data_IF_636358585556
#
_entry.id   IF_636358585556
#
_cell.length_a   1.000
_cell.length_b   1.000
_cell.length_c   1.000
_cell.angle_alpha   90.00
_cell.angle_beta   90.00
_cell.angle_gamma   90.00
#
_symmetry.space_group_name_H-M   'P 1'
#
loop_
_entity.id
_entity.type
_entity.pdbx_description
1 polymer ?
#
# COMPACT_ATOMS: atom_id res chain seq x y z
N UNK A 1 14.38 35.49 -4.48
CA UNK A 1 14.08 36.05 -3.09
C UNK A 1 14.48 34.52 -2.14
N UNK A 2 13.84 33.18 -2.47
CA UNK A 2 14.35 31.75 -1.47
C UNK A 2 15.98 31.32 -1.50
N UNK A 3 16.98 31.73 -3.14
CA UNK A 3 18.43 31.92 -3.22
C UNK A 3 19.02 33.05 -2.13
N UNK A 4 18.87 34.30 -2.18
CA UNK A 4 19.66 34.51 -1.16
C UNK A 4 19.37 34.52 -0.14
N UNK A 5 18.08 34.32 0.62
CA UNK A 5 17.56 33.89 2.31
C UNK A 5 18.91 32.77 2.34
N UNK A 6 19.02 31.88 1.75
CA UNK A 6 19.71 30.76 1.64
C UNK A 6 21.12 30.75 1.72
N UNK A 7 21.43 31.77 0.84
CA UNK A 7 23.76 32.45 0.78
C UNK A 7 23.45 33.05 1.99
N UNK A 8 22.47 34.14 2.49
CA UNK A 8 22.71 34.80 3.79
C UNK A 8 23.23 33.42 4.75
N UNK A 9 21.95 32.65 5.13
CA UNK A 9 21.76 32.02 6.31
C UNK A 9 23.33 30.86 5.81
N UNK A 10 23.51 30.07 4.59
CA UNK A 10 24.50 29.75 4.99
C UNK A 10 26.01 29.97 5.39
N UNK A 11 26.29 31.30 4.42
CA UNK A 11 27.51 31.74 4.74
C UNK A 11 27.76 32.44 6.52
N UNK A 12 26.98 33.02 6.87
CA UNK A 12 26.40 32.82 8.70
C UNK A 12 27.31 31.30 8.98
N UNK A 13 26.68 30.51 8.80
CA UNK A 13 26.84 29.23 9.82
C UNK A 13 28.08 28.51 9.65
N UNK A 14 28.70 28.98 7.73
CA UNK A 14 29.55 28.13 7.71
C UNK A 14 30.82 28.77 7.74
N UNK A 15 31.04 29.98 8.62
CA UNK A 15 32.07 30.81 9.16
C UNK A 15 32.68 30.05 10.24
N UNK A 16 31.69 28.94 11.07
CA UNK A 16 32.42 28.20 12.26
C UNK A 16 32.84 27.04 11.88
N UNK A 17 33.14 27.01 9.98
CA UNK A 17 33.36 25.38 9.76
C UNK A 17 34.92 25.52 8.16
N UNK A 18 34.19 26.88 7.94
CA UNK A 18 35.40 26.87 6.71
C UNK A 18 34.77 28.72 5.48
N UNK A 19 35.21 28.10 4.37
CA UNK A 19 34.05 29.54 3.24
C UNK A 19 33.62 28.78 2.53
N UNK A 20 32.18 29.38 2.23
CA UNK A 20 31.11 28.98 1.56
C UNK A 20 30.93 29.69 0.90
N UNK A 21 30.42 28.84 -0.50
CA UNK A 21 30.33 29.44 -1.75
C UNK A 21 28.60 29.11 -2.31
N UNK A 22 27.56 29.93 -2.64
CA UNK A 22 26.29 29.20 -3.20
C UNK A 22 26.46 29.62 -4.35
N UNK A 23 25.39 28.78 -4.63
CA UNK A 23 25.61 28.75 -6.54
C UNK A 23 23.66 28.43 -6.63
N UNK A 24 23.38 28.78 -7.30
CA UNK A 24 21.74 28.70 -7.92
C UNK A 24 21.71 27.76 -9.22
N UNK A 25 21.45 26.27 -9.27
CA UNK A 25 21.45 25.33 -10.03
C UNK A 25 19.87 25.70 -10.52
N UNK A 26 20.18 25.05 -12.04
CA UNK A 26 18.40 25.49 -12.65
C UNK A 26 17.44 24.50 -12.00
N UNK A 27 16.32 24.97 -12.26
CA UNK A 27 15.10 24.63 -11.19
C UNK A 27 15.41 25.34 -9.90
N UNK A 28 15.48 26.08 -9.79
CA UNK A 28 15.50 27.28 -8.57
C UNK A 28 16.62 26.50 -7.32
N UNK A 29 16.95 25.29 -7.26
CA UNK A 29 17.30 24.58 -5.75
C UNK A 29 18.68 25.49 -5.70
N UNK A 30 19.11 25.56 -4.44
CA UNK A 30 20.87 26.06 -3.96
C UNK A 30 21.42 25.12 -4.16
N UNK A 31 22.78 25.25 -4.11
CA UNK A 31 23.61 24.64 -4.11
C UNK A 31 24.79 25.56 -3.07
N UNK A 32 25.57 24.33 -2.15
CA UNK A 32 26.60 24.77 -1.20
C UNK A 32 27.45 24.35 -1.15
N UNK A 33 28.99 25.02 -1.41
CA UNK A 33 30.08 24.68 -1.94
C UNK A 33 30.75 25.62 -0.32
N UNK A 34 30.97 23.84 0.50
CA UNK A 34 31.25 24.27 1.57
C UNK A 34 32.94 23.43 1.75
N UNK A 35 33.84 24.53 1.72
CA UNK A 35 35.46 24.70 1.87
C UNK A 35 36.23 24.68 2.89
N UNK A 36 36.23 23.00 3.57
CA UNK A 36 36.63 23.17 4.92
C UNK A 36 38.20 23.17 5.51
N UNK A 37 39.12 24.02 5.99
CA UNK A 37 40.65 23.69 6.12
C UNK A 37 41.06 22.70 6.52
N UNK A 38 40.02 21.47 7.10
CA UNK A 38 40.28 20.42 7.76
C UNK A 38 39.35 19.26 7.22
N UNK A 39 39.71 17.85 6.81
CA UNK A 39 38.25 17.01 6.51
C UNK A 39 37.29 17.29 7.57
N UNK A 40 36.01 17.28 7.31
CA UNK A 40 35.04 17.23 8.37
C UNK A 40 34.79 15.95 8.49
N UNK A 41 34.45 15.30 9.90
CA UNK A 41 33.47 14.21 10.37
C UNK A 41 32.25 14.19 9.75
N UNK A 42 31.46 13.30 9.63
CA UNK A 42 29.88 12.69 9.40
C UNK A 42 29.23 13.73 10.08
N UNK A 43 29.50 13.89 11.17
CA UNK A 43 28.62 14.34 12.41
C UNK A 43 28.89 15.92 12.33
N UNK A 44 29.90 16.56 11.97
CA UNK A 44 30.12 17.46 11.64
C UNK A 44 29.24 18.25 10.62
N UNK A 45 28.84 17.38 8.86
CA UNK A 45 28.43 17.71 7.93
C UNK A 45 26.96 17.83 7.92
N UNK A 46 26.58 16.89 9.21
CA UNK A 46 24.94 16.74 9.28
C UNK A 46 25.11 17.86 10.61
N UNK A 47 25.35 18.12 11.38
CA UNK A 47 25.39 19.10 12.32
C UNK A 47 25.23 20.18 11.17
N UNK A 48 26.26 20.97 10.31
CA UNK A 48 25.62 22.17 9.41
C UNK A 48 24.46 22.05 8.85
N UNK A 49 24.10 20.86 8.24
CA UNK A 49 23.13 20.54 7.65
C UNK A 49 21.71 20.91 8.45
N UNK A 50 21.47 20.32 9.04
CA UNK A 50 20.49 20.60 10.56
C UNK A 50 20.60 22.36 10.83
N UNK A 51 21.43 22.52 11.25
CA UNK A 51 21.04 23.86 11.17
C UNK A 51 20.82 24.75 10.07
N UNK A 52 21.90 24.57 8.96
CA UNK A 52 21.31 25.03 7.73
C UNK A 52 19.05 25.06 7.15
N UNK A 53 19.00 23.93 7.79
CA UNK A 53 17.19 23.27 7.06
C UNK A 53 16.45 23.97 8.15
N UNK A 54 16.89 23.91 10.11
CA UNK A 54 16.28 24.38 10.80
C UNK A 54 16.17 25.99 11.18
N UNK A 55 17.06 26.86 10.29
CA UNK A 55 17.06 28.08 10.04
C UNK A 55 16.15 28.74 8.74
N UNK A 56 16.50 28.14 7.48
CA UNK A 56 15.65 27.79 6.65
C UNK A 56 13.93 27.67 6.87
N UNK A 57 13.65 26.71 7.47
CA UNK A 57 12.39 26.21 7.46
C UNK A 57 11.96 27.34 8.45
N UNK A 58 12.32 27.64 9.67
CA UNK A 58 11.65 28.43 10.55
C UNK A 58 11.49 30.18 9.76
N UNK A 59 12.20 30.00 8.94
CA UNK A 59 12.09 31.92 8.12
C UNK A 59 11.39 31.99 7.08
N UNK A 60 10.50 30.76 6.50
CA UNK A 60 10.27 30.41 5.25
C UNK A 60 8.99 29.93 5.67
N UNK A 61 8.69 28.92 6.64
CA UNK A 61 7.59 27.57 6.48
C UNK A 61 7.83 26.72 5.27
N UNK A 62 9.05 26.40 5.17
CA UNK A 62 9.07 25.21 3.69
C UNK A 62 9.75 24.30 4.19
N UNK A 63 9.21 23.16 4.02
CA UNK A 63 10.15 21.66 3.96
C UNK A 63 11.12 21.62 3.45
N UNK A 64 12.47 21.70 3.83
CA UNK A 64 13.62 21.65 3.13
C UNK A 64 14.26 20.39 3.45
N UNK A 65 14.69 20.01 2.58
CA UNK A 65 15.47 18.56 2.20
C UNK A 65 17.03 18.96 1.67
N UNK A 66 18.11 18.43 2.50
CA UNK A 66 19.66 18.86 1.74
C UNK A 66 20.30 17.46 1.52
N UNK A 67 20.34 17.34 -0.24
CA UNK A 67 21.37 16.31 -0.65
C UNK A 67 23.34 16.83 -0.52
N UNK A 68 23.47 15.81 0.30
CA UNK A 68 25.06 15.68 0.43
C UNK A 68 25.74 15.04 0.11
N UNK A 69 27.02 15.46 -0.65
CA UNK A 69 27.86 14.58 -1.14
C UNK A 69 29.02 14.05 -0.31
N UNK A 70 30.01 13.25 -0.47
CA UNK A 70 31.33 12.86 0.01
C UNK A 70 32.10 14.52 0.27
N UNK A 71 33.13 14.72 1.03
CA UNK A 71 34.21 15.51 1.14
C UNK A 71 35.09 15.16 0.60
N UNK A 72 36.27 15.72 -0.39
CA UNK A 72 37.24 15.86 -0.86
C UNK A 72 38.47 16.66 -0.99
N UNK A 73 39.37 16.53 -1.27
CA UNK A 73 40.22 17.38 -1.26
C UNK A 73 40.90 17.91 -3.10
N UNK A 74 40.86 18.91 -2.91
CA UNK A 74 41.42 20.39 -3.95
C UNK A 74 40.26 20.36 -5.43
N UNK A 75 40.29 20.66 -6.06
CA UNK A 75 39.49 21.48 -6.94
C UNK A 75 38.69 20.44 -7.85
N UNK A 76 39.18 19.82 -7.96
CA UNK A 76 38.39 18.35 -8.72
C UNK A 76 37.61 17.52 -8.06
N UNK A 77 37.93 18.19 -6.79
CA UNK A 77 36.68 17.09 -5.74
C UNK A 77 35.42 17.26 -5.31
N UNK A 78 35.31 18.87 -5.99
CA UNK A 78 34.30 19.89 -6.31
C UNK A 78 32.88 18.34 -6.95
N UNK A 79 33.50 18.72 -8.38
CA UNK A 79 32.66 17.87 -9.22
C UNK A 79 32.24 16.54 -8.36
N UNK A 80 33.61 15.66 -7.75
CA UNK A 80 32.70 14.36 -7.50
C UNK A 80 31.33 14.53 -6.26
N UNK A 81 31.79 15.65 -5.77
CA UNK A 81 31.02 15.57 -4.06
C UNK A 81 29.28 16.16 -4.79
N UNK A 82 29.10 17.15 -5.63
CA UNK A 82 28.50 17.29 -6.30
C UNK A 82 27.90 16.14 -7.43
N UNK A 83 28.26 15.36 -8.04
CA UNK A 83 27.23 14.52 -8.58
C UNK A 83 26.80 13.64 -7.67
N UNK A 84 28.11 12.75 -6.75
CA UNK A 84 26.99 12.54 -5.31
C UNK A 84 26.26 12.96 -4.74
N UNK A 85 25.79 14.48 -4.73
CA UNK A 85 24.82 15.42 -4.13
C UNK A 85 23.42 14.78 -5.58
N UNK A 86 24.14 15.08 -6.67
CA UNK A 86 22.63 14.75 -7.39
C UNK A 86 22.14 13.29 -7.36
N UNK A 87 23.05 12.12 -6.98
CA UNK A 87 22.69 11.01 -7.07
C UNK A 87 21.85 10.62 -5.68
N UNK A 88 22.19 11.19 -4.43
CA UNK A 88 21.19 11.63 -3.30
C UNK A 88 19.94 12.38 -3.74
N UNK A 89 19.87 13.41 -4.56
CA UNK A 89 18.67 13.93 -4.74
C UNK A 89 17.74 12.81 -5.68
N UNK A 90 18.05 11.98 -6.22
CA UNK A 90 17.19 11.28 -7.01
C UNK A 90 16.79 10.13 -6.13
N UNK A 91 17.22 9.96 -4.65
CA UNK A 91 16.25 9.55 -3.32
C UNK A 91 15.36 10.20 -2.52
N UNK A 92 15.24 11.44 -3.04
CA UNK A 92 13.97 12.58 -2.74
C UNK A 92 12.46 11.49 -2.43
N UNK A 93 12.37 10.69 -3.58
CA UNK A 93 11.30 9.95 -3.57
C UNK A 93 11.04 8.28 -2.79
N UNK A 94 12.07 8.24 -2.59
CA UNK A 94 12.43 7.05 -1.87
C UNK A 94 12.88 7.29 -0.17
N UNK A 95 12.83 8.12 0.08
CA UNK A 95 13.78 8.82 1.21
C UNK A 95 12.93 9.77 1.73
N UNK A 96 11.39 9.78 1.87
CA UNK A 96 10.56 10.79 2.28
C UNK A 96 10.62 11.72 4.01
N UNK A 97 11.08 11.04 4.76
CA UNK A 97 11.02 11.26 6.13
C UNK A 97 12.17 12.22 6.67
N UNK A 98 13.29 11.70 5.90
CA UNK A 98 14.73 12.46 6.30
C UNK A 98 14.65 13.82 5.52
N UNK A 99 15.29 14.57 7.01
CA UNK A 99 15.59 15.77 6.29
C UNK A 99 16.99 16.17 5.71
N UNK A 100 17.52 15.23 5.75
CA UNK A 100 19.08 15.45 4.98
C UNK A 100 19.84 13.47 4.34
N UNK A 101 19.68 14.09 3.19
CA UNK A 101 19.95 12.48 2.87
C UNK A 101 21.84 12.68 2.28
N UNK A 102 22.15 11.82 2.69
CA UNK A 102 23.88 12.07 2.60
C UNK A 102 24.26 10.53 1.88
N UNK A 103 25.19 11.40 0.65
CA UNK A 103 25.28 9.85 -0.05
C UNK A 103 25.80 8.64 0.63
N UNK A 104 26.69 9.01 1.16
CA UNK A 104 27.74 7.85 2.42
C UNK A 104 26.85 6.95 3.12
N UNK A 105 25.52 7.54 2.89
CA UNK A 105 24.47 6.24 3.60
C UNK A 105 23.47 5.68 2.42
N UNK A 106 23.71 6.20 1.47
CA UNK A 106 23.26 5.11 0.06
C UNK A 106 23.87 4.06 0.00
N UNK A 107 24.85 3.58 0.65
CA UNK A 107 25.86 2.16 0.78
C UNK A 107 24.84 1.11 0.91
N UNK A 108 24.58 -0.30 -0.28
CA UNK A 108 23.85 -0.71 -0.03
C UNK A 108 22.04 -1.45 -0.87
N UNK A 109 22.27 -0.82 -2.34
CA UNK A 109 21.43 -1.32 -2.94
C UNK A 109 21.60 -2.09 -4.23
N UNK A 110 22.27 -3.27 -3.48
CA UNK A 110 22.49 -4.57 -4.33
C UNK A 110 21.61 -5.52 -3.74
N UNK A 111 21.21 -5.64 -2.63
CA UNK A 111 20.60 -6.53 -2.32
C UNK A 111 18.95 -7.01 -2.76
N UNK A 112 18.73 -8.58 -2.95
CA UNK A 112 17.56 -8.65 -3.74
C UNK A 112 16.15 -8.41 -3.25
N UNK A 113 15.19 -8.11 -3.81
CA UNK A 113 13.45 -7.19 -3.41
C UNK A 113 12.74 -8.78 -3.17
N UNK A 114 12.45 -8.00 -1.63
CA UNK A 114 11.41 -8.78 -1.40
C UNK A 114 9.99 -8.94 -1.67
N UNK A 115 9.87 -9.32 -2.98
CA UNK A 115 8.96 -10.10 -3.88
C UNK A 115 8.92 -11.10 -4.68
N UNK A 116 9.25 -12.35 -4.45
CA UNK A 116 9.21 -13.14 -4.92
C UNK A 116 7.51 -13.95 -5.66
N UNK A 117 7.56 -14.22 -6.60
CA UNK A 117 6.65 -15.17 -6.86
C UNK A 117 5.88 -16.08 -6.25
N UNK A 118 6.02 -16.18 -5.26
CA UNK A 118 5.08 -17.36 -3.94
C UNK A 118 4.56 -15.95 -2.89
N UNK A 119 5.49 -14.80 -2.75
CA UNK A 119 4.77 -13.56 -2.32
C UNK A 119 3.78 -12.81 -2.92
N UNK A 120 4.03 -12.79 -4.29
CA UNK A 120 3.03 -12.26 -5.26
C UNK A 120 1.40 -13.13 -5.28
N UNK A 121 2.21 -14.56 -5.70
CA UNK A 121 0.95 -15.44 -5.62
C UNK A 121 -0.05 -15.60 -4.37
N UNK A 122 0.65 -14.97 -2.98
CA UNK A 122 0.02 -15.37 -1.95
C UNK A 122 -0.85 -14.14 -1.86
N UNK A 123 -0.28 -12.81 -2.02
CA UNK A 123 -0.44 -11.61 -2.01
C UNK A 123 -1.70 -11.54 -2.77
N UNK A 124 -1.87 -12.07 -4.20
CA UNK A 124 -2.92 -12.14 -4.98
C UNK A 124 -4.12 -12.92 -4.49
N UNK A 125 -3.78 -14.06 -4.07
CA UNK A 125 -5.01 -14.96 -4.01
C UNK A 125 -5.76 -14.14 -2.69
N UNK A 126 -5.23 -13.71 -1.39
CA UNK A 126 -5.81 -12.84 -0.50
C UNK A 126 -6.95 -12.09 -0.72
N UNK A 127 -5.99 -10.99 -1.95
CA UNK A 127 -7.11 -10.39 -2.55
C UNK A 127 -8.19 -10.71 -3.43
N UNK A 128 -7.90 -11.77 -3.72
CA UNK A 128 -9.04 -12.61 -5.14
C UNK A 128 -10.09 -12.95 -3.93
N UNK A 129 -9.67 -13.48 -2.44
CA UNK A 129 -10.16 -13.79 -1.53
C UNK A 129 -11.03 -13.01 -0.52
N UNK A 130 -10.98 -11.53 -0.48
CA UNK A 130 -11.35 -10.90 -0.07
C UNK A 130 -10.85 -10.24 1.64
N UNK A 131 -9.56 -11.21 1.75
CA UNK A 131 -9.17 -10.91 3.25
C UNK A 131 -8.41 -9.82 3.11
N UNK A 132 -8.61 -9.35 3.35
CA UNK A 132 -7.92 -7.65 3.36
C UNK A 132 -7.10 -7.60 4.72
N UNK A 133 -7.24 -8.30 5.81
CA UNK A 133 -6.38 -8.17 6.63
C UNK A 133 -4.67 -8.71 6.52
N UNK A 134 -4.66 -9.91 5.88
CA UNK A 134 -3.88 -10.46 5.29
C UNK A 134 -3.08 -10.01 4.54
N UNK A 135 -4.01 -9.94 3.12
CA UNK A 135 -3.17 -9.17 2.30
C UNK A 135 -2.24 -7.44 2.50
N UNK A 136 -3.00 -7.41 3.42
CA UNK A 136 -2.45 -5.94 4.53
C UNK A 136 -1.44 -6.48 4.64
N UNK A 137 -1.34 -7.08 5.71
CA UNK A 137 0.10 -7.62 6.36
C UNK A 137 1.64 -7.96 5.43
N UNK A 138 1.21 -8.63 4.04
CA UNK A 138 2.00 -9.10 2.88
C UNK A 138 2.27 -7.90 2.79
N UNK A 139 1.59 -6.99 2.24
CA UNK A 139 2.22 -5.40 1.96
C UNK A 139 2.86 -4.58 2.80
N UNK A 140 2.89 -4.25 3.93
CA UNK A 140 3.46 -3.96 4.90
C UNK A 140 4.69 -4.38 5.42
N UNK A 141 4.91 -5.82 5.04
CA UNK A 141 6.10 -6.79 5.23
C UNK A 141 7.03 -6.31 4.20
N UNK A 142 6.76 -6.01 2.95
CA UNK A 142 7.14 -5.51 1.76
C UNK A 142 7.71 -4.35 1.82
N UNK A 143 6.88 -3.33 2.46
CA UNK A 143 6.92 -2.25 2.47
C UNK A 143 8.27 -2.00 3.22
N UNK A 144 7.92 -2.09 4.64
CA UNK A 144 9.19 -2.12 5.65
C UNK A 144 10.34 -3.14 5.62
N UNK A 145 10.25 -3.97 4.64
CA UNK A 145 11.40 -4.87 4.66
C UNK A 145 12.15 -4.04 3.20
N UNK A 146 11.54 -3.40 2.36
CA UNK A 146 12.14 -3.02 1.39
C UNK A 146 12.55 -1.68 1.42
N UNK A 147 12.04 -0.47 2.37
CA UNK A 147 11.87 0.85 2.31
C UNK A 147 12.42 1.12 3.86
N UNK A 148 12.41 0.78 4.85
CA UNK A 148 12.14 0.82 6.41
C UNK A 148 13.43 0.57 6.75
N UNK A 149 13.78 -0.66 6.60
CA UNK A 149 14.84 -1.74 7.09
C UNK A 149 16.22 -1.41 6.39
N UNK A 150 15.59 -1.01 4.88
CA UNK A 150 17.18 -0.75 3.89
C UNK A 150 16.90 0.34 2.82
N UNK A 151 17.70 0.82 2.20
CA UNK A 151 17.92 1.69 1.11
C UNK A 151 17.75 1.32 -0.44
N UNK A 152 16.47 1.06 -0.87
CA UNK A 152 16.86 0.49 -2.59
C UNK A 152 16.91 1.58 -3.45
N UNK A 153 17.53 1.07 -4.43
CA UNK A 153 17.88 2.42 -5.86
C UNK A 153 16.25 2.88 -6.60
N UNK A 154 15.70 3.89 -6.21
CA UNK A 154 14.88 4.42 -6.85
C UNK A 154 14.22 4.38 -8.31
N UNK A 155 14.92 3.63 -8.74
CA UNK A 155 14.35 2.85 -10.31
C UNK A 155 13.80 1.54 -9.67
N UNK A 156 14.51 0.86 -8.80
CA UNK A 156 14.11 -0.59 -8.15
C UNK A 156 12.56 -0.29 -7.40
N UNK A 157 12.29 0.66 -6.84
CA UNK A 157 11.79 1.52 -5.96
C UNK A 157 9.98 1.19 -7.08
N UNK A 158 10.64 2.20 -7.82
CA UNK A 158 9.53 2.45 -8.69
C UNK A 158 9.24 0.56 -9.67
N UNK A 159 10.08 -0.11 -9.95
CA UNK A 159 9.38 -1.39 -10.19
C UNK A 159 8.78 -2.02 -9.29
N UNK A 160 9.49 -2.46 -8.15
CA UNK A 160 8.69 -2.90 -7.01
C UNK A 160 7.12 -2.35 -7.39
N UNK A 161 6.52 -1.09 -6.62
CA UNK A 161 5.61 -0.81 -6.71
C UNK A 161 4.41 -0.86 -7.74
N UNK A 162 5.29 -0.66 -8.96
CA UNK A 162 5.13 -1.22 -10.58
C UNK A 162 4.18 -2.50 -10.27
N UNK A 163 5.08 -2.97 -9.92
CA UNK A 163 4.69 -4.72 -10.31
C UNK A 163 3.16 -5.35 -9.18
N UNK A 164 3.57 -4.58 -7.77
CA UNK A 164 2.32 -4.68 -7.25
C UNK A 164 0.92 -3.93 -7.70
N UNK A 165 1.25 -2.88 -8.24
CA UNK A 165 0.30 -2.23 -8.70
C UNK A 165 -0.45 -3.44 -9.89
N UNK A 166 0.29 -3.50 -10.44
CA UNK A 166 -0.14 -4.58 -11.69
C UNK A 166 -0.83 -6.00 -11.11
N UNK A 167 -0.71 -6.52 -10.34
CA UNK A 167 -1.39 -7.59 -9.85
C UNK A 167 -2.60 -7.32 -9.12
N UNK A 168 -2.98 -6.05 -8.13
CA UNK A 168 -3.89 -5.64 -7.98
C UNK A 168 -4.97 -5.10 -9.35
N UNK A 169 -3.96 -4.86 -10.37
CA UNK A 169 -4.92 -4.55 -11.54
C UNK A 169 -5.37 -5.88 -12.18
N UNK A 170 -4.80 -7.05 -12.25
CA UNK A 170 -4.85 -8.13 -12.58
C UNK A 170 -5.95 -8.88 -11.96
N UNK A 171 -6.12 -8.31 -10.70
CA UNK A 171 -7.18 -8.78 -9.38
C UNK A 171 -8.41 -8.20 -9.68
N UNK A 172 -8.40 -6.90 -10.04
CA UNK A 172 -9.67 -6.11 -10.40
C UNK A 172 -10.42 -6.52 -11.60
N UNK A 173 -9.52 -6.97 -12.48
CA UNK A 173 -9.91 -7.29 -13.78
C UNK A 173 -11.12 -8.51 -13.97
N UNK A 174 -10.42 -9.65 -12.84
CA UNK A 174 -11.20 -10.52 -12.50
C UNK A 174 -12.43 -10.23 -12.00
N UNK A 175 -12.74 -9.04 -11.23
CA UNK A 175 -14.20 -8.87 -10.29
C UNK A 175 -14.96 -8.16 -10.89
N UNK A 176 -14.54 -6.71 -11.82
CA UNK A 176 -15.95 -6.39 -12.27
C UNK A 176 -14.84 -4.50 -13.18
N UNK A 177 -15.43 -4.39 -14.15
CA UNK A 177 -14.99 -3.60 -15.22
C UNK A 177 -14.97 -1.61 -14.53
N UNK A 178 -15.53 -2.04 -13.49
CA UNK A 178 -15.98 -0.29 -12.51
C UNK A 178 -14.38 -0.15 -11.75
N UNK A 179 -14.65 -1.17 -10.99
CA UNK A 179 -12.98 -1.80 -9.88
C UNK A 179 -11.99 -1.35 -10.78
N UNK A 180 -11.82 -2.31 -12.18
CA UNK A 180 -10.64 -2.05 -12.89
C UNK A 180 -10.22 -0.92 -13.70
N UNK A 181 -11.45 -0.26 -13.58
CA UNK A 181 -11.39 1.49 -14.03
C UNK A 181 -10.85 2.04 -12.95
N UNK A 182 -11.28 2.10 -11.91
CA UNK A 182 -10.98 3.12 -10.10
C UNK A 182 -9.35 2.38 -10.43
N UNK A 183 -8.71 1.52 -10.60
CA UNK A 183 -7.89 1.15 -10.24
C UNK A 183 -6.61 1.73 -10.89
N UNK A 184 -7.49 2.06 -12.64
CA UNK A 184 -6.37 2.59 -13.59
C UNK A 184 -6.45 3.96 -13.44
N UNK A 185 -7.18 4.93 -12.72
CA UNK A 185 -7.18 6.06 -12.63
C UNK A 185 -6.16 6.68 -11.41
N UNK A 186 -5.58 5.62 -10.56
CA UNK A 186 -5.20 5.54 -9.89
C UNK A 186 -2.97 5.69 -10.00
N UNK A 187 -3.47 5.39 -11.29
CA UNK A 187 -1.74 5.22 -11.87
C UNK A 187 -0.92 6.21 -11.67
N UNK A 188 -1.55 7.63 -11.99
CA UNK A 188 -0.42 8.45 -12.07
C UNK A 188 -0.17 8.96 -10.63
N UNK A 189 -0.03 8.06 -9.90
CA UNK A 189 0.51 8.06 -8.15
C UNK A 189 1.41 7.62 -8.62
N UNK A 190 2.19 6.33 -9.26
CA UNK A 190 2.71 5.56 -9.50
C UNK A 190 4.29 6.33 -10.41
N UNK A 191 3.76 7.06 -11.27
CA UNK A 191 4.86 7.90 -12.12
C UNK A 191 5.05 9.36 -11.12
N UNK A 192 3.92 9.69 -10.35
CA UNK A 192 4.44 11.50 -10.01
C UNK A 192 4.75 11.19 -8.48
N UNK A 193 4.25 10.20 -7.66
CA UNK A 193 3.96 10.26 -6.53
C UNK A 193 5.39 9.92 -5.94
N UNK A 194 5.59 10.08 -4.31
CA UNK A 194 6.22 9.16 -3.55
C UNK A 194 5.80 8.08 -3.06
N UNK A 195 7.31 7.31 -3.09
CA UNK A 195 7.27 6.07 -2.49
C UNK A 195 5.92 5.42 -1.44
N UNK A 196 6.25 6.52 -0.17
CA UNK A 196 5.03 6.62 0.66
C UNK A 196 3.35 6.46 -0.11
N UNK A 197 3.39 7.58 -0.76
CA UNK A 197 2.01 7.77 -1.08
C UNK A 197 1.45 6.73 -1.93
N UNK A 198 2.30 6.14 -2.82
CA UNK A 198 2.31 4.88 -3.58
C UNK A 198 1.81 3.55 -2.91
N UNK A 199 2.66 3.76 -1.52
CA UNK A 199 2.28 2.52 -0.79
C UNK A 199 0.61 3.07 -0.32
N UNK A 200 0.29 4.16 0.74
CA UNK A 200 -0.98 4.49 1.20
C UNK A 200 -1.92 4.36 -0.36
N UNK A 201 -1.87 4.62 -1.19
CA UNK A 201 -2.25 4.14 -2.62
C UNK A 201 -2.65 2.36 -2.52
N UNK A 202 -1.93 1.73 -2.79
CA UNK A 202 -1.77 0.65 -2.48
C UNK A 202 -2.51 -0.25 -1.93
N UNK A 203 -2.70 0.47 -0.58
CA UNK A 203 -3.79 -0.19 0.42
C UNK A 203 -5.10 0.21 0.35
N UNK A 204 -5.25 1.26 -0.31
CA UNK A 204 -6.76 1.77 -0.24
C UNK A 204 -7.48 0.59 -1.39
N UNK A 205 -6.24 0.99 -2.32
CA UNK A 205 -7.44 -0.02 -3.79
C UNK A 205 -7.04 -1.35 -3.20
N UNK A 206 -6.58 -2.14 -2.23
CA UNK A 206 -6.80 -3.49 -1.36
C UNK A 206 -8.07 -3.14 -0.74
N UNK A 207 -7.94 -2.09 -0.51
CA UNK A 207 -9.58 -2.00 0.60
C UNK A 207 -10.71 -2.21 -0.44
N UNK A 208 -10.42 -1.44 -1.54
CA UNK A 208 -11.86 -1.06 -2.47
C UNK A 208 -11.86 -2.38 -3.08
N UNK A 209 -10.82 -3.35 -3.71
CA UNK A 209 -11.02 -4.47 -4.17
C UNK A 209 -11.84 -5.79 -3.32
N UNK A 210 -11.31 -5.27 -1.98
CA UNK A 210 -11.73 -6.78 -0.98
C UNK A 210 -12.82 -6.32 -0.54
N UNK A 211 -13.69 -5.01 -0.48
CA UNK A 211 -14.47 -4.36 0.53
C UNK A 211 -15.79 -5.04 -1.29
N UNK A 212 -15.53 -4.94 -2.15
CA UNK A 212 -16.43 -5.47 -3.44
C UNK A 212 -16.47 -7.41 -3.72
N UNK A 213 -15.38 -7.48 -3.52
CA UNK A 213 -15.91 -8.94 -3.14
C UNK A 213 -16.48 -9.77 -2.72
N UNK A 214 -16.41 -9.03 -0.76
CA UNK A 214 -16.78 -9.52 0.39
C UNK A 214 -18.61 -8.97 0.05
N UNK A 215 -18.78 -8.01 -0.70
CA UNK A 215 -20.28 -7.60 -0.88
C UNK A 215 -20.76 -8.77 -2.37
N UNK A 216 -20.26 -8.77 -2.87
CA UNK A 216 -20.38 -10.09 -3.73
C UNK A 216 -20.61 -11.18 -3.13
N UNK A 217 -19.72 -11.61 -2.15
CA UNK A 217 -20.41 -12.89 -1.40
C UNK A 217 -21.39 -12.98 -0.73
N UNK A 218 -21.61 -11.64 0.29
CA UNK A 218 -22.58 -11.76 0.90
C UNK A 218 -23.94 -11.66 -0.19
N UNK A 219 -23.78 -10.68 -1.39
CA UNK A 219 -25.20 -10.56 -2.31
C UNK A 219 -25.42 -12.55 -2.64
N UNK A 220 -24.36 -13.03 -2.87
CA UNK A 220 -24.46 -14.85 -3.73
C UNK A 220 -25.23 -15.19 -2.63
N UNK A 221 -24.62 -15.47 -1.13
CA UNK A 221 -25.09 -16.30 -0.09
C UNK A 221 -26.75 -16.02 0.17
N UNK A 222 -27.10 -14.34 -0.05
CA UNK A 222 -28.26 -13.92 0.19
C UNK A 222 -29.19 -14.80 -0.84
N UNK A 223 -28.87 -14.82 -2.36
CA UNK A 223 -29.95 -14.70 -2.99
C UNK A 223 -29.99 -16.64 -3.08
N UNK A 224 -28.56 -17.51 -2.71
CA UNK A 224 -28.80 -18.62 -2.28
C UNK A 224 -29.33 -18.99 -1.09
N UNK A 225 -29.31 -18.33 -0.13
CA UNK A 225 -30.69 -18.49 0.97
C UNK A 225 -32.04 -18.39 0.36
N UNK A 226 -32.65 -16.90 -0.06
CA UNK A 226 -33.65 -17.01 -0.60
C UNK A 226 -34.10 -18.52 -1.42
N UNK A 227 -32.96 -18.86 -2.61
CA UNK A 227 -33.57 -19.82 -3.35
C UNK A 227 -34.15 -20.96 -2.67
N UNK A 228 -33.28 -21.35 -1.90
CA UNK A 228 -33.33 -22.45 -0.55
C UNK A 228 -35.13 -22.12 0.25
N UNK A 229 -34.94 -21.05 0.53
CA UNK A 229 -36.26 -20.61 1.43
C UNK A 229 -37.92 -21.08 0.14
N UNK A 230 -37.31 -20.26 -1.04
CA UNK A 230 -38.26 -20.66 -1.96
C UNK A 230 -38.83 -22.35 -1.86
N UNK A 231 -37.86 -22.99 -2.38
CA UNK A 231 -37.62 -24.52 -2.38
C UNK A 231 -38.44 -25.16 -1.66
N UNK A 232 -38.05 -24.69 -0.33
CA UNK A 232 -38.39 -25.21 1.40
C UNK A 232 -40.16 -24.89 1.56
N UNK A 233 -40.54 -23.89 1.02
CA UNK A 233 -42.03 -23.15 1.00
C UNK A 233 -42.66 -23.79 0.05
N UNK A 234 -42.24 -24.47 -1.23
CA UNK A 234 -42.72 -24.80 -2.46
C UNK A 234 -42.91 -26.15 -1.87
N UNK A 235 -42.28 -27.06 -1.22
CA UNK A 235 -42.52 -28.71 -0.87
C UNK A 235 -43.14 -28.52 0.25
N UNK A 236 -43.46 -27.91 1.38
CA UNK A 236 -43.31 -27.86 2.70
C UNK A 236 -43.97 -29.00 3.29
N UNK A 237 -45.13 -29.40 2.18
CA UNK A 237 -46.06 -29.99 3.37
C UNK A 237 -45.99 -31.28 2.46
N UNK A 238 -44.85 -31.83 1.32
CA UNK A 238 -44.55 -32.53 1.02
C UNK A 238 -43.60 -33.38 2.08
N UNK A 239 -43.88 -34.98 2.46
CA UNK A 239 -43.67 -35.41 3.01
C UNK A 239 -41.73 -36.23 2.57
N UNK A 240 -41.42 -36.10 0.78
CA UNK A 240 -40.70 -36.53 0.10
C UNK A 240 -39.00 -34.79 0.64
N UNK A 241 -39.70 -33.74 1.53
CA UNK A 241 -38.92 -32.76 1.75
C UNK A 241 -37.68 -33.23 2.73
N UNK A 242 -36.62 -33.51 2.49
CA UNK A 242 -35.56 -33.84 2.70
C UNK A 242 -34.30 -33.23 2.31
N UNK A 243 -33.09 -33.48 2.55
CA UNK A 243 -31.96 -33.13 2.60
C UNK A 243 -31.70 -33.21 1.44
N UNK A 244 -31.33 -34.53 0.97
CA UNK A 244 -31.17 -35.05 -0.35
C UNK A 244 -31.76 -34.75 -1.69
N UNK A 245 -33.29 -34.39 -1.60
CA UNK A 245 -34.12 -33.75 -2.46
C UNK A 245 -34.04 -32.16 -2.27
N UNK A 246 -33.57 -31.24 -1.69
CA UNK A 246 -33.33 -29.60 -1.97
C UNK A 246 -31.43 -29.82 -2.41
N UNK A 247 -30.70 -30.62 -1.94
CA UNK A 247 -29.65 -30.81 -2.73
C UNK A 247 -29.45 -31.54 -3.96
N UNK A 248 -30.21 -31.79 -4.46
CA UNK A 248 -30.44 -32.05 -6.28
C UNK A 248 -30.60 -31.06 -6.80
N UNK A 249 -31.64 -30.39 -6.43
CA UNK A 249 -32.83 -28.70 -6.67
C UNK A 249 -31.65 -28.07 -7.16
N UNK A 250 -30.79 -28.14 -6.41
CA UNK A 250 -29.73 -27.51 -6.17
C UNK A 250 -28.12 -27.52 -6.85
N UNK A 251 -28.04 -28.64 -7.06
CA UNK A 251 -27.14 -29.21 -7.89
C UNK A 251 -25.90 -29.43 -6.97
N UNK A 252 -26.24 -29.77 -6.03
CA UNK A 252 -24.95 -30.17 -4.86
C UNK A 252 -25.07 -31.76 -4.22
N UNK A 253 -24.46 -32.35 -3.27
CA UNK A 253 -23.76 -33.22 -2.46
C UNK A 253 -24.80 -33.02 -1.23
N UNK A 254 -25.60 -33.84 -1.01
CA UNK A 254 -26.01 -33.93 0.34
C UNK A 254 -25.32 -33.40 1.55
N UNK A 255 -23.79 -33.97 1.71
CA UNK A 255 -23.25 -33.89 2.24
C UNK A 255 -22.71 -32.20 2.91
N UNK A 256 -22.29 -31.70 1.29
CA UNK A 256 -21.82 -30.13 1.10
C UNK A 256 -23.55 -29.12 2.01
N UNK A 257 -24.48 -29.79 0.87
CA UNK A 257 -25.41 -29.16 1.59
C UNK A 257 -26.16 -28.81 3.19
N UNK A 258 -25.65 -30.42 3.86
CA UNK A 258 -25.74 -29.69 5.27
C UNK A 258 -24.89 -28.76 6.06
N UNK A 259 -23.75 -28.97 5.95
CA UNK A 259 -22.28 -27.93 6.30
C UNK A 259 -23.27 -26.35 5.84
N UNK A 260 -23.42 -26.17 4.39
CA UNK A 260 -23.66 -24.96 4.00
C UNK A 260 -25.08 -24.29 4.55
N UNK A 261 -26.30 -25.26 4.42
CA UNK A 261 -27.57 -24.88 5.14
C UNK A 261 -27.07 -24.68 6.46
N UNK A 262 -26.49 -25.24 7.41
CA UNK A 262 -25.91 -24.66 8.80
C UNK A 262 -25.41 -23.19 8.80
N UNK A 263 -24.66 -22.54 8.04
CA UNK A 263 -23.80 -21.72 7.46
C UNK A 263 -25.03 -20.84 7.68
N UNK A 264 -25.88 -20.67 6.40
CA UNK A 264 -26.56 -19.92 5.80
C UNK A 264 -27.84 -19.57 6.69
N UNK A 265 -28.15 -20.51 7.67
CA UNK A 265 -29.53 -20.12 8.05
C UNK A 265 -29.60 -20.22 9.87
N UNK A 266 -28.01 -20.94 10.21
CA UNK A 266 -27.48 -20.51 11.68
C UNK A 266 -28.49 -22.00 12.83
N UNK A 267 -29.32 -22.83 11.38
CA UNK A 267 -29.78 -24.06 12.39
C UNK A 267 -29.89 -25.35 11.44
N UNK A 268 -30.01 -26.21 11.75
CA UNK A 268 -30.14 -27.82 11.13
C UNK A 268 -31.20 -27.66 10.10
N UNK A 269 -31.46 -28.34 8.99
CA UNK A 269 -32.48 -28.28 7.86
C UNK A 269 -33.69 -28.91 8.86
N UNK A 270 -33.46 -30.00 9.46
CA UNK A 270 -34.44 -31.07 9.79
C UNK A 270 -35.25 -30.25 11.45
N UNK A 271 -34.22 -29.45 11.63
CA UNK A 271 -35.35 -28.43 12.90
C UNK A 271 -35.83 -27.46 12.10
N UNK A 272 -35.44 -26.55 11.25
CA UNK A 272 -35.98 -25.59 10.06
C UNK A 272 -37.32 -26.14 9.46
N UNK A 273 -37.19 -27.11 9.05
CA UNK A 273 -38.10 -27.87 8.38
C UNK A 273 -39.42 -28.02 9.45
N UNK A 274 -39.04 -28.58 10.62
CA UNK A 274 -39.85 -29.09 11.66
C UNK A 274 -40.65 -27.67 12.23
N UNK A 275 -39.76 -26.78 12.54
CA UNK A 275 -40.23 -25.74 13.28
C UNK A 275 -41.42 -25.07 11.70
N UNK A 276 -41.06 -24.85 10.58
CA UNK A 276 -41.98 -24.32 9.92
C UNK A 276 -43.40 -25.01 9.83
N UNK A 277 -43.33 -26.36 9.54
CA UNK A 277 -44.53 -26.99 9.24
C UNK A 277 -45.09 -27.39 10.55
N UNK A 278 -44.76 -27.18 12.12
CA UNK A 278 -45.51 -26.91 13.08
C UNK A 278 -46.07 -25.85 13.50
N UNK A 279 -45.53 -24.46 12.92
CA UNK A 279 -46.16 -23.46 12.47
C UNK A 279 -47.10 -23.57 11.59
N UNK A 280 -47.07 -23.53 10.19
CA UNK A 280 -48.08 -23.81 9.43
C UNK A 280 -49.31 -24.61 10.39
N UNK A 281 -48.75 -25.95 10.61
CA UNK A 281 -50.04 -26.55 11.30
C UNK A 281 -51.09 -25.80 12.13
N UNK A 282 -50.03 -24.84 13.08
CA UNK A 282 -50.67 -23.81 14.20
C UNK A 282 -51.59 -22.94 13.41
N UNK A 283 -51.31 -22.46 12.47
CA UNK A 283 -51.90 -21.77 11.79
C UNK A 283 -53.78 -22.05 10.96
N UNK A 284 -53.08 -23.38 10.46
CA UNK A 284 -54.16 -24.02 10.23
C UNK A 284 -55.61 -23.83 11.24
N UNK A 285 -55.29 -24.47 12.13
CA UNK A 285 -55.94 -24.87 13.56
C UNK A 285 -56.31 -23.94 14.03
N UNK A 286 -55.89 -22.62 13.63
CA UNK A 286 -56.56 -21.16 14.51
C UNK A 286 -57.63 -20.81 13.12
N UNK A 287 -57.28 -21.07 11.62
CA UNK A 287 -58.06 -20.69 10.62
C UNK A 287 -59.46 -21.76 10.70
N UNK A 288 -59.54 -22.60 10.90
CA UNK A 288 -60.11 -23.60 11.25
C UNK A 288 -61.64 -23.34 12.35
N UNK A 289 -61.46 -22.40 13.24
CA UNK A 289 -62.10 -22.36 14.23
C UNK A 289 -63.06 -20.79 13.98
#
# INVERSE_FOLDING_TARGET
MFYATVSEIARRIADAYGICMCIEIPVGTPCIILNTPKELRETEIIEFAKKLIQNISSNQKLRTQAYIGSCYKGFYGICQSFEEAKIALNYRNVIVYDDIIYYQNIKNTNMPIIYSTDVQVKFENNIRSGNLSEALKILDTIYQTNFSQRTIAPEIASCLMSSIYVSLMRCAESIDAEIYKYVCEKSELLTNGNIHDCYLSLKDICEVICNKINMQKESRKAELKRKIELIIEEYITSPNLDQTFIAGKIGITPSYFSCLFKELFNVGMSEYISKRRCSLAANYLKESV
#
